data_IF_797876435861
#
_entry.id   IF_797876435861
#
_cell.length_a   1.000
_cell.length_b   1.000
_cell.length_c   1.000
_cell.angle_alpha   90.00
_cell.angle_beta   90.00
_cell.angle_gamma   90.00
#
_symmetry.space_group_name_H-M   'P 1'
#
loop_
_entity.id
_entity.type
_entity.pdbx_description
1 polymer ?
#
# COMPACT_ATOMS: atom_id res chain seq x y z
N UNK A 1 -1.86 22.56 0.70
CA UNK A 1 -1.22 21.50 1.63
C UNK A 1 -2.26 20.46 1.91
N UNK A 2 -1.79 19.25 1.33
CA UNK A 2 -2.72 17.57 1.44
C UNK A 2 -1.77 17.01 2.49
N UNK A 3 -1.71 16.56 3.51
CA UNK A 3 -1.58 15.39 4.59
C UNK A 3 -1.39 14.09 4.20
N UNK A 4 -0.52 13.24 3.31
CA UNK A 4 -0.88 11.70 3.03
C UNK A 4 0.24 11.10 3.60
N UNK A 5 -0.51 10.11 3.91
CA UNK A 5 0.35 8.44 4.57
C UNK A 5 0.42 7.53 3.30
N UNK A 6 1.41 6.95 3.35
CA UNK A 6 2.10 6.01 2.32
C UNK A 6 2.51 4.56 2.87
N UNK A 7 2.15 3.99 2.95
CA UNK A 7 2.43 2.19 3.53
C UNK A 7 3.42 1.93 2.43
N UNK A 8 4.32 1.09 2.71
CA UNK A 8 5.37 0.72 1.64
C UNK A 8 6.49 2.21 1.14
N UNK A 9 6.68 3.13 1.32
CA UNK A 9 6.66 4.36 1.18
C UNK A 9 8.34 5.03 1.37
N UNK A 10 9.09 3.66 2.23
CA UNK A 10 10.44 3.69 1.72
C UNK A 10 11.00 3.03 0.86
N UNK A 11 9.57 2.62 -0.60
CA UNK A 11 10.57 1.72 -1.40
C UNK A 11 9.77 1.82 -2.74
N UNK A 12 10.48 1.64 -3.95
CA UNK A 12 9.27 1.22 -4.81
C UNK A 12 8.33 2.39 -5.64
N UNK A 13 6.96 1.80 -5.55
CA UNK A 13 5.97 2.75 -6.07
C UNK A 13 5.36 3.75 -4.80
N UNK A 14 5.93 3.36 -3.72
CA UNK A 14 5.45 4.00 -2.36
C UNK A 14 6.35 5.26 -2.51
N UNK A 15 8.12 5.18 -2.71
CA UNK A 15 8.79 5.92 -2.62
C UNK A 15 8.57 6.95 -3.60
N UNK A 16 8.42 6.81 -4.88
CA UNK A 16 8.43 7.22 -5.73
C UNK A 16 7.15 8.42 -5.74
N UNK A 17 6.21 7.94 -4.84
CA UNK A 17 4.65 8.15 -4.73
C UNK A 17 5.29 9.49 -3.48
N UNK A 18 5.99 8.80 -2.53
CA UNK A 18 6.15 9.73 -1.74
C UNK A 18 7.45 11.15 -1.71
N UNK A 19 8.29 10.88 -2.83
CA UNK A 19 8.91 12.27 -3.72
C UNK A 19 7.69 13.08 -4.17
N UNK A 20 7.06 12.59 -5.05
CA UNK A 20 6.34 13.27 -5.97
C UNK A 20 5.52 14.04 -4.88
N UNK A 21 4.86 13.68 -4.23
CA UNK A 21 3.71 14.98 -3.26
C UNK A 21 4.68 15.74 -2.51
N UNK A 22 5.81 15.28 -1.90
CA UNK A 22 6.90 16.22 -1.26
C UNK A 22 7.05 17.37 -2.34
N UNK A 23 7.61 17.16 -3.17
CA UNK A 23 7.39 17.76 -4.58
C UNK A 23 6.51 18.88 -4.81
N UNK A 24 4.92 18.36 -4.58
CA UNK A 24 3.96 19.14 -4.84
C UNK A 24 3.44 19.87 -3.50
N UNK A 25 4.54 20.09 -2.34
CA UNK A 25 3.98 21.23 -1.25
C UNK A 25 3.07 20.30 -0.41
N UNK A 26 2.75 18.48 0.05
CA UNK A 26 2.23 17.74 0.25
C UNK A 26 3.08 17.38 1.56
N UNK A 27 2.76 17.05 3.04
CA UNK A 27 3.18 16.55 3.93
C UNK A 27 3.13 14.99 3.70
N UNK A 28 4.16 14.43 4.00
CA UNK A 28 3.59 12.97 3.90
C UNK A 28 4.48 12.17 5.15
N UNK A 29 3.34 11.20 5.80
CA UNK A 29 3.83 10.12 6.77
C UNK A 29 4.65 8.97 5.60
N UNK A 30 5.71 8.36 6.12
CA UNK A 30 5.59 7.21 5.33
C UNK A 30 5.23 6.12 6.26
N UNK A 31 4.84 5.03 5.82
CA UNK A 31 4.37 4.33 6.73
C UNK A 31 5.43 2.50 6.18
N UNK A 32 6.19 2.09 6.96
CA UNK A 32 7.36 1.13 6.35
C UNK A 32 8.08 0.66 7.73
N UNK A 33 8.26 -0.93 6.84
CA UNK A 33 9.40 -1.38 7.94
C UNK A 33 10.53 -1.45 8.41
N UNK A 34 11.16 -0.52 6.63
CA UNK A 34 12.40 -0.37 6.48
C UNK A 34 13.15 1.06 7.24
N UNK A 35 13.53 0.82 8.03
CA UNK A 35 13.74 1.97 9.18
C UNK A 35 15.31 2.48 8.29
N UNK A 36 16.01 1.68 8.05
CA UNK A 36 16.97 2.66 7.13
C UNK A 36 16.65 3.34 6.26
N UNK A 37 15.92 2.75 5.27
CA UNK A 37 15.23 3.58 4.19
C UNK A 37 14.49 4.87 4.39
N UNK A 38 13.40 4.38 5.28
CA UNK A 38 12.58 5.42 5.63
C UNK A 38 13.43 6.87 5.52
N UNK A 39 14.01 6.79 6.83
CA UNK A 39 15.17 7.84 7.58
C UNK A 39 16.14 8.67 6.70
N UNK A 40 16.65 7.53 5.79
CA UNK A 40 17.34 8.15 4.23
C UNK A 40 16.80 9.20 3.73
N UNK A 41 15.13 9.09 3.57
CA UNK A 41 14.27 9.80 2.45
C UNK A 41 13.67 11.04 3.67
N UNK A 42 13.67 10.93 4.52
CA UNK A 42 13.31 12.18 5.47
C UNK A 42 14.32 13.00 5.70
N UNK A 43 15.66 12.35 5.78
CA UNK A 43 17.17 13.40 5.85
C UNK A 43 17.36 14.12 4.35
N UNK A 44 17.19 13.23 3.58
CA UNK A 44 16.78 13.57 2.23
C UNK A 44 15.85 15.30 1.98
N UNK A 45 14.64 14.76 2.33
CA UNK A 45 13.81 15.24 1.76
C UNK A 45 13.33 16.52 3.00
N UNK A 46 13.72 16.56 4.13
CA UNK A 46 13.24 17.48 5.56
C UNK A 46 12.44 17.00 6.04
N UNK A 47 12.61 16.84 7.20
CA UNK A 47 11.38 16.84 8.34
C UNK A 47 10.33 17.12 8.79
N UNK A 48 10.21 18.70 8.02
CA UNK A 48 8.98 19.60 8.02
C UNK A 48 8.11 18.92 7.13
N UNK A 49 8.59 18.15 5.98
CA UNK A 49 7.81 17.57 4.63
C UNK A 49 7.72 16.25 4.65
N UNK A 50 8.13 15.49 5.64
CA UNK A 50 7.90 14.05 5.07
C UNK A 50 8.91 13.27 7.04
N UNK A 51 8.30 12.36 7.18
CA UNK A 51 7.96 11.58 8.58
C UNK A 51 8.00 10.91 8.17
N UNK A 52 8.48 9.71 9.49
CA UNK A 52 8.19 8.31 8.89
C UNK A 52 8.01 7.70 10.47
N UNK A 53 7.23 6.35 10.66
CA UNK A 53 6.61 5.70 11.47
C UNK A 53 7.09 4.25 10.86
N UNK A 54 7.53 3.42 11.88
CA UNK A 54 7.77 2.00 12.24
C UNK A 54 6.57 1.04 11.74
N UNK A 55 5.47 0.79 10.85
CA UNK A 55 4.49 0.57 10.94
C UNK A 55 4.75 -1.21 10.33
N UNK A 56 4.00 -2.36 10.91
CA UNK A 56 3.60 -3.84 10.31
C UNK A 56 2.62 -3.51 10.15
N UNK A 57 2.17 -3.29 8.63
CA UNK A 57 0.49 -3.57 8.47
C UNK A 57 -0.49 -4.38 8.90
N UNK A 58 0.18 -5.48 9.23
CA UNK A 58 0.13 -7.06 9.43
C UNK A 58 -1.00 -7.07 11.02
N UNK A 59 -0.41 -5.93 11.81
CA UNK A 59 -0.76 -5.90 13.47
C UNK A 59 -1.42 -4.85 13.34
N UNK A 60 -2.60 -4.51 14.10
CA UNK A 60 -3.54 -3.02 14.65
C UNK A 60 -2.73 -2.61 15.61
N UNK A 61 -2.18 -2.82 16.51
CA UNK A 61 -1.61 -1.87 17.05
C UNK A 61 -0.62 -0.46 16.72
N UNK A 62 0.44 -0.96 15.63
CA UNK A 62 1.35 -0.36 14.71
C UNK A 62 0.86 0.72 13.84
N UNK A 63 -0.47 0.01 13.34
CA UNK A 63 -0.96 1.04 12.56
C UNK A 63 -1.97 1.95 13.33
N UNK A 64 -3.07 1.97 14.62
CA UNK A 64 -3.31 2.70 15.31
C UNK A 64 -2.32 3.78 15.64
N UNK A 65 -0.82 3.47 16.17
CA UNK A 65 0.01 4.52 16.33
C UNK A 65 0.38 5.43 16.03
N UNK A 66 0.31 4.65 14.14
CA UNK A 66 0.66 5.42 12.93
C UNK A 66 -0.13 6.95 12.95
N UNK A 67 -1.45 6.16 12.82
CA UNK A 67 -2.59 7.46 12.52
C UNK A 67 -2.09 8.12 13.75
N UNK A 68 -2.30 7.80 14.98
CA UNK A 68 -1.77 8.93 16.29
C UNK A 68 -1.26 9.74 15.85
N UNK A 69 0.18 9.02 15.19
CA UNK A 69 1.18 10.21 14.98
C UNK A 69 0.95 11.00 13.95
N UNK A 70 0.47 10.47 12.91
CA UNK A 70 -0.10 11.26 11.46
C UNK A 70 -1.20 12.55 12.23
N UNK A 71 -2.43 12.46 13.01
CA UNK A 71 -2.96 13.32 13.76
C UNK A 71 -2.75 14.17 14.78
N UNK A 72 -1.09 13.73 15.73
CA UNK A 72 -0.51 14.19 16.37
C UNK A 72 0.38 15.38 15.23
N UNK A 73 1.32 14.83 14.70
CA UNK A 73 2.55 15.70 13.83
C UNK A 73 1.60 16.69 12.75
N UNK A 74 0.51 16.16 11.82
CA UNK A 74 -0.66 17.45 10.73
C UNK A 74 -1.43 17.68 11.49
N UNK A 75 -2.42 17.08 12.42
CA UNK A 75 -3.32 17.40 13.00
C UNK A 75 -4.68 16.64 11.91
N UNK A 76 -4.57 16.09 10.47
CA UNK A 76 -5.28 15.72 9.86
C UNK A 76 -4.96 14.78 8.73
N UNK A 77 -5.49 14.22 8.20
CA UNK A 77 -5.35 12.96 7.16
C UNK A 77 -6.08 13.30 5.63
N UNK A 78 -5.64 13.82 4.62
CA UNK A 78 -6.45 13.79 3.51
C UNK A 78 -6.14 12.53 2.53
N UNK A 79 -5.50 11.83 2.33
CA UNK A 79 -4.98 10.81 1.36
C UNK A 79 -3.90 9.53 1.96
N UNK A 80 -4.89 8.54 1.96
CA UNK A 80 -4.40 7.23 2.00
C UNK A 80 -3.76 6.61 1.22
N UNK A 81 -2.20 6.10 0.64
CA UNK A 81 -1.86 5.03 -0.57
C UNK A 81 -1.06 3.56 0.01
N UNK A 82 -1.82 2.83 0.06
CA UNK A 82 -1.62 1.58 0.52
C UNK A 82 -0.45 1.06 -0.75
N UNK A 83 0.49 1.31 -0.31
CA UNK A 83 1.54 0.69 -1.48
C UNK A 83 2.57 -1.08 -0.89
N UNK A 84 2.15 -0.83 0.32
CA UNK A 84 3.00 -1.88 1.28
C UNK A 84 2.61 -3.33 0.35
N UNK A 85 3.14 -4.38 0.35
CA UNK A 85 3.23 -5.88 -0.14
C UNK A 85 4.13 -6.49 -0.27
N UNK A 86 4.26 -7.68 -0.65
CA UNK A 86 5.00 -8.50 -1.79
C UNK A 86 4.26 -9.44 -2.63
N UNK A 87 5.05 -10.11 -3.12
CA UNK A 87 5.12 -11.37 -3.83
C UNK A 87 5.99 -12.66 -3.50
N UNK A 88 5.16 -13.81 -3.92
CA UNK A 88 6.17 -15.13 -3.71
C UNK A 88 5.16 -15.86 -4.66
N UNK A 89 6.48 -16.13 -4.99
CA UNK A 89 5.67 -17.32 -6.67
C UNK A 89 5.92 -18.97 -5.90
N UNK A 90 5.39 -19.54 -5.79
CA UNK A 90 5.27 -20.66 -5.65
C UNK A 90 4.08 -21.73 -6.38
N UNK A 91 3.96 -22.37 -7.28
CA UNK A 91 3.50 -23.86 -7.74
C UNK A 91 2.48 -24.35 -7.28
N UNK A 92 1.27 -24.69 -7.32
CA UNK A 92 0.06 -25.15 -6.12
C UNK A 92 0.51 -26.87 -5.55
N UNK A 93 1.09 -27.25 -6.80
CA UNK A 93 2.15 -28.74 -6.90
C UNK A 93 4.00 -28.63 -6.99
N UNK A 94 4.57 -28.16 -6.14
CA UNK A 94 6.45 -27.91 -6.08
C UNK A 94 6.88 -29.37 -7.03
N UNK A 95 7.93 -29.02 -6.62
CA UNK A 95 9.15 -30.11 -6.92
C UNK A 95 8.95 -31.33 -6.13
N UNK A 96 9.27 -31.00 -4.76
CA UNK A 96 9.47 -31.74 -3.41
C UNK A 96 7.87 -31.59 -2.48
N UNK A 97 7.05 -30.63 -2.70
CA UNK A 97 6.21 -30.50 -1.95
C UNK A 97 5.06 -29.68 -2.68
N UNK A 98 3.80 -29.66 -2.01
CA UNK A 98 2.80 -28.76 -2.26
C UNK A 98 3.19 -27.45 -2.11
N UNK A 99 2.49 -26.43 -2.47
CA UNK A 99 2.65 -25.00 -2.21
C UNK A 99 2.19 -24.39 -0.52
N UNK A 100 3.53 -24.21 0.38
CA UNK A 100 3.37 -24.04 1.74
C UNK A 100 2.38 -23.09 2.11
N UNK A 101 1.37 -23.53 3.15
CA UNK A 101 0.11 -22.81 3.92
C UNK A 101 0.54 -21.52 4.05
N UNK A 102 1.62 -21.39 4.74
CA UNK A 102 1.89 -20.22 5.67
C UNK A 102 2.19 -19.21 5.05
N UNK A 103 3.11 -19.53 3.55
CA UNK A 103 3.29 -18.55 2.46
C UNK A 103 2.18 -18.20 1.98
N UNK A 104 0.93 -18.82 1.96
CA UNK A 104 -0.09 -18.37 1.02
C UNK A 104 -0.98 -17.33 2.11
N UNK A 105 -1.27 -17.86 3.39
CA UNK A 105 -1.32 -17.33 4.46
C UNK A 105 -0.54 -15.92 4.44
N UNK A 106 0.80 -15.77 4.80
CA UNK A 106 1.54 -14.48 5.11
C UNK A 106 1.64 -13.48 3.85
N UNK A 107 0.95 -13.87 2.55
CA UNK A 107 1.01 -13.10 1.23
C UNK A 107 -0.53 -12.32 1.14
N UNK A 108 -1.64 -12.98 1.80
CA UNK A 108 -3.35 -12.67 1.89
C UNK A 108 -2.95 -11.88 2.98
N UNK A 109 -2.09 -11.88 4.33
CA UNK A 109 -2.85 -11.07 5.33
C UNK A 109 -1.36 -9.87 5.40
N UNK A 110 -0.41 -9.90 4.24
CA UNK A 110 -0.17 -8.90 4.32
C UNK A 110 -0.81 -7.69 3.35
N UNK A 111 -1.02 -8.31 2.29
CA UNK A 111 -1.60 -7.77 0.61
C UNK A 111 -3.04 -7.42 1.03
N UNK A 112 -3.09 -8.00 1.96
CA UNK A 112 -5.25 -8.00 1.96
C UNK A 112 -5.43 -7.72 3.18
N UNK A 113 -5.16 -8.25 4.20
CA UNK A 113 -5.81 -7.86 5.35
C UNK A 113 -4.84 -6.65 5.75
N UNK A 114 -3.56 -6.59 5.37
CA UNK A 114 -3.05 -4.98 5.94
C UNK A 114 -3.39 -3.95 4.97
N UNK A 115 -3.61 -3.96 4.01
CA UNK A 115 -4.57 -2.92 3.29
C UNK A 115 -5.42 -2.55 3.93
N UNK A 116 -6.65 -4.11 4.24
CA UNK A 116 -8.05 -2.97 5.03
C UNK A 116 -7.63 -3.13 6.31
N UNK A 117 -6.83 -3.12 6.95
CA UNK A 117 -6.31 -2.80 8.17
C UNK A 117 -5.75 -1.18 7.89
N UNK A 118 -5.31 -0.70 7.60
CA UNK A 118 -5.07 0.54 7.20
C UNK A 118 -5.82 1.25 6.54
N UNK A 119 -6.40 1.13 5.18
CA UNK A 119 -7.96 1.65 4.89
C UNK A 119 -8.62 1.76 6.06
N UNK A 120 -8.84 0.99 6.96
CA UNK A 120 -10.48 1.02 7.81
C UNK A 120 -9.75 2.33 8.99
N UNK A 121 -8.60 2.30 9.39
CA UNK A 121 -8.04 3.78 10.80
C UNK A 121 -7.60 4.26 9.80
N UNK A 122 -7.71 4.68 8.73
CA UNK A 122 -7.20 5.59 7.96
C UNK A 122 -8.85 6.31 7.79
N UNK A 123 -9.85 5.60 7.15
CA UNK A 123 -10.91 6.59 7.19
C UNK A 123 -11.21 7.10 8.28
N UNK A 124 -11.30 6.48 9.60
CA UNK A 124 -11.94 6.86 10.83
C UNK A 124 -10.79 8.16 11.26
N UNK A 125 -9.67 8.65 10.77
CA UNK A 125 -8.95 9.58 10.80
C UNK A 125 -9.52 10.48 10.26
N UNK A 126 -9.66 9.87 8.66
CA UNK A 126 -10.20 11.21 7.42
C UNK A 126 -11.68 11.60 8.17
N UNK A 127 -12.61 10.92 8.76
CA UNK A 127 -14.17 11.30 8.76
C UNK A 127 -14.10 12.59 10.29
N UNK A 128 -13.20 12.39 10.45
CA UNK A 128 -12.76 13.31 11.27
C UNK A 128 -12.32 14.74 10.63
N UNK A 129 -12.65 14.97 9.41
CA UNK A 129 -12.18 16.27 8.76
C UNK A 129 -13.35 17.35 8.64
N UNK A 130 -12.75 18.57 8.37
CA UNK A 130 -13.64 18.92 7.53
C UNK A 130 -13.95 18.77 6.21
N UNK A 131 -15.09 18.56 5.68
CA UNK A 131 -15.42 18.65 4.44
C UNK A 131 -15.41 19.86 3.29
N UNK A 132 -14.64 19.51 2.14
CA UNK A 132 -14.44 20.70 1.19
C UNK A 132 -15.37 20.78 0.99
N UNK A 133 -15.65 21.89 -0.52
CA UNK A 133 -16.60 22.66 -1.01
C UNK A 133 -17.45 21.37 -1.94
N UNK A 134 -16.81 20.47 -2.15
CA UNK A 134 -17.92 19.59 -2.99
C UNK A 134 -17.69 17.95 -1.88
N UNK A 135 -17.94 18.09 -0.76
CA UNK A 135 -18.32 17.33 0.50
C UNK A 135 -16.86 16.65 0.57
N UNK A 136 -15.88 15.94 -0.17
CA UNK A 136 -15.05 15.48 0.32
C UNK A 136 -14.39 15.28 1.62
N UNK A 137 -14.29 14.39 2.24
CA UNK A 137 -13.02 14.52 3.32
C UNK A 137 -11.98 13.51 3.53
N UNK A 138 -11.80 12.94 2.29
CA UNK A 138 -10.33 12.08 1.93
C UNK A 138 -10.40 11.36 1.13
N UNK A 139 -9.35 10.19 0.50
CA UNK A 139 -8.92 9.68 -0.05
C UNK A 139 -8.59 8.64 -0.11
N UNK A 140 -8.71 7.34 -0.24
CA UNK A 140 -8.18 6.37 -0.46
C UNK A 140 -7.80 5.47 -1.33
N UNK A 141 -6.36 5.29 -1.82
CA UNK A 141 -5.64 4.50 -3.37
C UNK A 141 -5.21 3.41 -2.36
N UNK A 142 -6.10 2.13 -3.03
CA UNK A 142 -5.19 0.77 -3.26
C UNK A 142 -4.63 0.41 -4.33
N UNK A 143 -3.13 -0.12 -3.88
CA UNK A 143 -2.55 -0.75 -5.04
C UNK A 143 -2.79 -2.32 -5.24
N UNK A 144 -3.64 -2.61 -6.35
CA UNK A 144 -3.81 -4.11 -6.82
C UNK A 144 -2.47 -4.44 -7.46
N UNK A 145 -3.07 -4.85 -8.74
CA UNK A 145 -1.85 -5.63 -9.80
C UNK A 145 -2.84 -6.24 -10.92
N UNK A 146 -2.56 -6.27 -11.95
CA UNK A 146 -2.92 -6.90 -13.05
C UNK A 146 -3.02 -8.41 -12.81
N UNK A 147 -2.08 -9.01 -12.31
CA UNK A 147 -1.98 -10.03 -11.55
C UNK A 147 -3.40 -10.47 -11.15
N UNK A 148 -4.05 -9.45 -10.29
CA UNK A 148 -5.64 -9.97 -9.65
C UNK A 148 -6.32 -10.24 -10.95
N UNK A 149 -6.17 -10.01 -11.91
CA UNK A 149 -6.86 -10.33 -13.64
C UNK A 149 -6.56 -11.33 -14.10
N UNK A 150 -5.21 -11.62 -14.41
CA UNK A 150 -4.45 -12.15 -15.11
C UNK A 150 -3.24 -13.25 -14.45
N UNK A 151 -3.41 -13.23 -13.36
CA UNK A 151 -2.07 -14.42 -12.55
C UNK A 151 -1.53 -15.72 -13.37
N UNK A 152 -0.46 -15.04 -13.33
CA UNK A 152 0.86 -16.02 -13.59
C UNK A 152 1.14 -17.51 -13.01
N UNK A 153 1.71 -18.54 -13.63
CA UNK A 153 1.97 -19.74 -13.16
C UNK A 153 2.59 -19.69 -11.56
N UNK A 154 2.33 -19.74 -10.44
CA UNK A 154 3.06 -19.91 -9.08
C UNK A 154 2.45 -18.30 -8.39
N UNK A 155 1.63 -18.10 -9.00
CA UNK A 155 1.55 -16.34 -8.32
C UNK A 155 -0.27 -17.00 -7.39
N UNK A 156 -0.63 -17.70 -6.80
CA UNK A 156 -2.12 -18.49 -6.48
C UNK A 156 -1.96 -17.69 -5.52
N UNK A 157 -1.60 -17.11 -4.32
CA UNK A 157 -1.21 -16.37 -3.26
C UNK A 157 -1.45 -14.85 -3.51
N UNK A 158 -0.76 -14.44 -4.34
CA UNK A 158 -0.08 -12.55 -5.00
C UNK A 158 -1.90 -12.62 -5.68
N UNK A 159 -2.01 -13.53 -6.36
CA UNK A 159 -3.45 -13.40 -7.46
C UNK A 159 -4.81 -13.11 -6.16
N UNK A 160 -4.74 -14.06 -5.92
CA UNK A 160 -5.68 -13.60 -4.39
C UNK A 160 -5.59 -12.91 -4.09
N UNK A 161 -4.93 -12.72 -3.50
CA UNK A 161 -4.47 -11.15 -2.95
C UNK A 161 -5.21 -9.81 -3.33
N UNK A 162 -4.80 -9.55 -4.55
CA UNK A 162 -4.62 -8.80 -5.35
C UNK A 162 -5.87 -8.21 -5.79
N UNK A 163 -6.65 -9.80 -6.10
CA UNK A 163 -8.04 -10.14 -6.64
C UNK A 163 -9.19 -9.24 -5.22
N UNK A 164 -8.80 -9.84 -4.39
CA UNK A 164 -9.54 -9.39 -2.89
C UNK A 164 -9.23 -7.36 -2.95
N UNK A 165 -7.78 -7.22 -3.10
CA UNK A 165 -8.27 -5.74 -2.70
C UNK A 165 -9.04 -4.87 -4.05
N UNK A 166 -9.05 -5.58 -5.60
CA UNK A 166 -9.81 -5.17 -6.16
C UNK A 166 -11.37 -4.95 -5.85
N UNK A 167 -11.47 -6.34 -5.21
CA UNK A 167 -12.90 -6.75 -4.60
C UNK A 167 -13.18 -5.55 -3.44
N UNK A 168 -12.30 -5.21 -3.02
CA UNK A 168 -12.46 -4.26 -1.77
C UNK A 168 -13.61 -2.85 -2.20
N UNK A 169 -12.69 -2.51 -3.38
CA UNK A 169 -12.74 -0.94 -3.28
C UNK A 169 -14.29 -0.98 -3.86
N UNK A 170 -15.26 -1.47 -4.92
CA UNK A 170 -16.44 -1.07 -4.55
C UNK A 170 -17.46 -0.79 -3.41
N UNK A 171 -17.21 -2.01 -2.13
CA UNK A 171 -17.66 -2.43 -0.98
C UNK A 171 -17.22 -1.05 0.03
N UNK A 172 -15.77 -1.12 -0.15
CA UNK A 172 -15.52 0.22 0.50
C UNK A 172 -16.42 1.62 0.22
N UNK A 173 -15.55 1.99 -1.04
CA UNK A 173 -16.54 3.09 -1.62
C UNK A 173 -17.98 3.37 -1.06
N UNK A 174 -18.69 2.23 -1.32
CA UNK A 174 -20.20 2.63 -1.02
C UNK A 174 -19.76 2.79 0.49
N UNK A 175 -19.59 1.99 1.01
CA UNK A 175 -20.09 1.89 2.98
C UNK A 175 -19.51 3.81 3.32
N UNK A 176 -17.69 4.33 2.34
CA UNK A 176 -17.55 5.36 3.19
C UNK A 176 -18.25 6.51 2.43
N UNK A 177 -19.42 6.59 1.03
CA UNK A 177 -19.35 7.64 0.18
C UNK A 177 -20.14 8.99 1.31
N UNK A 178 -21.13 8.37 2.35
CA UNK A 178 -21.85 8.63 3.17
C UNK A 178 -20.79 10.08 4.32
N UNK A 179 -19.09 9.33 4.60
CA UNK A 179 -18.52 9.81 4.91
C UNK A 179 -17.57 10.80 4.14
N UNK A 180 -17.94 11.37 2.87
CA UNK A 180 -17.48 12.32 2.26
C UNK A 180 -15.79 11.46 1.35
N UNK A 181 -15.89 10.25 2.29
CA UNK A 181 -14.34 9.48 1.52
C UNK A 181 -14.33 8.25 0.56
N UNK A 182 -13.62 8.91 -0.23
CA UNK A 182 -13.01 8.34 -2.24
C UNK A 182 -12.24 6.73 -1.76
N UNK A 183 -12.76 5.78 -2.08
CA UNK A 183 -11.92 4.65 -2.00
C UNK A 183 -11.83 3.96 -3.99
N UNK A 184 -10.16 4.22 -4.25
CA UNK A 184 -9.83 3.78 -5.61
C UNK A 184 -9.06 2.48 -5.55
N UNK A 185 -8.56 1.93 -6.51
CA UNK A 185 -7.47 1.01 -6.43
C UNK A 185 -6.53 1.37 -8.00
N UNK A 186 -5.39 1.01 -7.93
CA UNK A 186 -4.83 0.80 -9.48
C UNK A 186 -4.72 -0.43 -9.40
N UNK A 187 -4.42 -0.94 -10.33
CA UNK A 187 -4.06 -2.38 -10.68
C UNK A 187 -2.42 -1.90 -11.69
N UNK A 188 -1.18 -1.94 -11.35
CA UNK A 188 -0.16 -1.76 -12.01
C UNK A 188 0.08 -2.88 -12.63
N UNK A 189 0.58 -2.68 -14.02
CA UNK A 189 1.91 -3.57 -14.85
C UNK A 189 2.86 -4.22 -14.08
N UNK A 190 4.12 -4.10 -15.04
CA UNK A 190 5.47 -4.32 -14.42
C UNK A 190 5.53 -3.06 -14.52
N UNK A 191 6.86 -3.24 -13.28
CA UNK A 191 7.50 -1.50 -12.80
C UNK A 191 8.75 -2.18 -12.66
N UNK A 192 9.82 -1.53 -12.89
CA UNK A 192 11.13 -2.20 -12.43
C UNK A 192 11.45 -1.22 -10.84
N UNK A 193 10.69 -1.86 -9.75
CA UNK A 193 10.96 -1.91 -8.86
C UNK A 193 12.01 -3.36 -7.79
N UNK A 194 12.16 -2.38 -6.46
CA UNK A 194 12.75 -3.51 -5.76
C UNK A 194 12.19 -5.14 -5.74
N UNK A 195 11.03 -5.29 -6.01
CA UNK A 195 10.18 -6.11 -5.76
C UNK A 195 10.04 -7.32 -7.09
N UNK A 196 10.17 -6.50 -7.86
CA UNK A 196 10.18 -7.03 -9.39
C UNK A 196 11.66 -7.88 -9.63
N UNK A 197 13.11 -7.11 -9.26
CA UNK A 197 14.49 -7.29 -8.60
C UNK A 197 14.46 -8.42 -8.23
N UNK A 198 13.59 -8.91 -6.80
CA UNK A 198 13.30 -10.36 -6.00
C UNK A 198 13.13 -11.56 -7.16
N UNK A 199 12.51 -11.36 -8.31
CA UNK A 199 11.79 -12.12 -8.88
C UNK A 199 13.06 -12.99 -9.62
N UNK A 200 13.06 -14.29 -9.85
CA UNK A 200 13.85 -15.01 -10.41
C UNK A 200 13.99 -14.20 -12.26
N UNK A 201 15.81 -14.47 -12.79
CA UNK A 201 15.82 -14.20 -14.30
C UNK A 201 14.83 -14.45 -14.89
N UNK A 202 14.64 -15.95 -14.54
CA UNK A 202 13.55 -16.58 -15.60
C UNK A 202 11.98 -16.73 -15.51
N UNK A 203 11.77 -15.58 -14.68
CA UNK A 203 10.48 -15.11 -14.31
C UNK A 203 10.71 -14.08 -14.82
N UNK A 204 11.26 -13.00 -14.02
CA UNK A 204 11.54 -11.95 -14.60
C UNK A 204 11.42 -11.33 -16.23
N UNK A 205 12.49 -12.34 -16.97
CA UNK A 205 13.02 -11.86 -18.41
C UNK A 205 11.83 -12.12 -19.04
N UNK A 206 11.11 -12.85 -18.68
CA UNK A 206 10.05 -13.30 -19.70
C UNK A 206 9.10 -12.08 -20.03
N UNK A 207 8.39 -11.37 -18.55
CA UNK A 207 7.61 -10.62 -18.43
C UNK A 207 7.99 -9.28 -19.03
N UNK A 208 9.63 -8.82 -18.56
CA UNK A 208 9.60 -7.70 -19.43
C UNK A 208 9.47 -7.63 -20.53
N UNK A 209 10.09 -8.90 -21.56
CA UNK A 209 9.92 -8.80 -23.18
C UNK A 209 8.65 -8.51 -23.38
N UNK A 210 7.11 -8.90 -22.58
CA UNK A 210 6.09 -9.03 -23.08
C UNK A 210 5.36 -7.77 -22.63
N UNK A 211 5.89 -6.41 -22.28
CA UNK A 211 5.66 -5.29 -22.42
C UNK A 211 5.93 -4.53 -23.07
#
# INVERSE_FOLDING_TARGET
DKVIAITGGASGLGEASTRHFVSQGSKVMILDINDDNAKAICDELGDDNVKYVNTNIMEENPVMEAMAKIEKDFGKLHVAINCAGTGYGARIIGKDAPHPLDHFKFIIDLNLVGTFNVMRLAAELMDKNEAGEDGEKGVIINTASIAGYEGQIGQSAYSASKAGVIGLTLTAARDLARHGIRVNTIAPGIFDTPLMKLAPEKVRDPLLEST
#
